data_IF_707722566497
#
_entry.id   IF_707722566497
#
_cell.length_a   1.000
_cell.length_b   1.000
_cell.length_c   1.000
_cell.angle_alpha   90.00
_cell.angle_beta   90.00
_cell.angle_gamma   90.00
#
_symmetry.space_group_name_H-M   'P 1'
#
loop_
_entity.id
_entity.type
_entity.pdbx_description
1 polymer ?
#
# COMPACT_ATOMS: atom_id res chain seq x y z
N UNK A 1 -1.91 -5.87 31.22
CA UNK A 1 -2.88 -5.88 30.51
C UNK A 1 -3.29 -4.42 30.27
N UNK A 2 -3.02 -3.30 31.16
CA UNK A 2 -3.66 -2.44 30.97
C UNK A 2 -3.03 -0.78 30.43
N UNK A 3 -1.58 -1.51 30.89
CA UNK A 3 -0.69 -0.58 29.78
C UNK A 3 -0.64 -0.45 28.44
N UNK A 4 -1.13 -2.24 28.01
CA UNK A 4 -1.36 -2.22 26.24
C UNK A 4 -2.55 -2.12 26.01
N UNK A 5 -3.16 -1.89 26.76
CA UNK A 5 -4.80 -1.45 26.04
C UNK A 5 -4.15 0.17 26.12
N UNK A 6 -3.62 0.84 26.75
CA UNK A 6 -3.42 2.44 26.48
C UNK A 6 -2.49 2.25 25.40
N UNK A 7 -1.97 1.30 25.07
CA UNK A 7 -1.11 2.01 24.02
C UNK A 7 -1.69 1.63 22.52
N UNK A 8 -2.24 1.02 22.52
CA UNK A 8 -3.64 0.85 21.67
C UNK A 8 -4.53 1.83 21.41
N UNK A 9 -4.86 2.28 22.66
CA UNK A 9 -5.66 3.66 22.74
C UNK A 9 -5.44 4.84 21.81
N UNK A 10 -3.74 4.98 21.53
CA UNK A 10 -3.33 6.15 20.65
C UNK A 10 -2.88 6.00 19.51
N UNK A 11 -3.63 5.02 19.01
CA UNK A 11 -3.05 4.52 17.27
C UNK A 11 -4.41 4.99 16.92
N UNK A 12 -4.12 5.66 15.49
CA UNK A 12 -4.66 6.30 14.62
C UNK A 12 -5.36 5.59 13.64
N UNK A 13 -5.97 5.33 12.86
CA UNK A 13 -6.92 4.54 11.95
C UNK A 13 -5.53 4.25 10.71
N UNK A 14 -5.00 5.10 10.63
CA UNK A 14 -4.32 4.59 9.28
C UNK A 14 -2.73 3.61 10.04
N UNK A 15 -2.26 3.93 11.27
CA UNK A 15 -1.82 3.28 12.16
C UNK A 15 -2.21 1.56 12.14
N UNK A 16 -3.54 1.68 12.71
CA UNK A 16 -4.28 0.25 12.53
C UNK A 16 -4.03 -0.60 11.04
N UNK A 17 -4.39 0.11 9.85
CA UNK A 17 -4.27 -0.33 8.83
C UNK A 17 -3.13 -0.65 8.49
N UNK A 18 -1.83 -0.05 8.86
CA UNK A 18 -0.70 -0.11 8.23
C UNK A 18 -0.03 -1.40 9.18
N UNK A 19 -0.84 -1.87 10.48
CA UNK A 19 -0.04 -2.60 11.40
C UNK A 19 -0.78 -4.16 11.06
N UNK A 20 -2.16 -3.85 10.48
CA UNK A 20 -2.91 -5.17 10.27
C UNK A 20 -2.02 -5.76 8.42
N UNK A 21 -2.08 -4.82 8.23
CA UNK A 21 -1.58 -4.77 6.17
C UNK A 21 0.74 -5.47 6.64
N UNK A 22 0.86 -5.25 7.56
CA UNK A 22 2.35 -5.84 8.07
C UNK A 22 2.12 -7.25 8.45
N UNK A 23 1.35 -7.00 9.32
CA UNK A 23 0.73 -8.51 10.02
C UNK A 23 0.16 -9.34 8.64
N UNK A 24 -0.59 -9.25 7.86
CA UNK A 24 -1.30 -9.97 6.58
C UNK A 24 0.75 -10.39 5.81
N UNK A 25 0.89 -9.32 5.72
CA UNK A 25 2.31 -9.36 4.62
C UNK A 25 3.15 -10.67 5.09
N UNK A 26 3.08 -10.39 6.67
CA UNK A 26 4.02 -11.24 7.64
C UNK A 26 3.61 -12.77 7.38
N UNK A 27 2.61 -12.92 7.82
CA UNK A 27 1.57 -14.38 7.30
C UNK A 27 2.02 -14.66 5.85
N UNK A 28 1.82 -13.94 4.72
CA UNK A 28 1.74 -14.65 3.51
C UNK A 28 3.60 -15.32 3.52
N UNK A 29 4.56 -14.29 3.72
CA UNK A 29 6.03 -14.52 3.82
C UNK A 29 5.91 -15.87 4.37
N UNK A 30 5.29 -15.95 5.86
CA UNK A 30 5.78 -17.45 6.33
C UNK A 30 5.27 -18.31 5.29
N UNK A 31 3.95 -18.56 4.70
CA UNK A 31 3.43 -19.28 4.20
C UNK A 31 4.02 -19.74 2.94
N UNK A 32 4.38 -18.82 2.72
CA UNK A 32 5.41 -19.02 0.88
C UNK A 32 6.86 -18.78 0.75
N UNK A 33 7.84 -19.38 2.59
CA UNK A 33 9.14 -19.03 2.82
C UNK A 33 10.19 -19.87 2.27
N UNK A 34 9.37 -20.78 1.30
CA UNK A 34 10.29 -21.85 1.11
C UNK A 34 10.62 -21.39 -0.22
N UNK A 35 9.98 -20.59 -1.39
CA UNK A 35 9.58 -20.09 -2.36
C UNK A 35 10.38 -18.40 -2.16
N UNK A 36 10.10 -17.43 -1.79
CA UNK A 36 10.64 -16.15 -1.70
C UNK A 36 12.10 -16.29 -0.60
N UNK A 37 13.46 -16.50 -1.06
CA UNK A 37 14.38 -16.47 -0.53
C UNK A 37 14.86 -15.57 0.66
N UNK A 38 14.75 -14.35 0.47
CA UNK A 38 14.64 -13.27 1.61
C UNK A 38 13.71 -12.83 2.21
N UNK A 39 12.94 -13.90 2.78
CA UNK A 39 11.39 -13.93 3.57
C UNK A 39 11.99 -13.57 4.98
N UNK A 40 12.89 -13.87 5.70
CA UNK A 40 13.84 -13.53 6.48
C UNK A 40 13.88 -11.80 6.93
N UNK A 41 14.69 -11.43 5.54
CA UNK A 41 14.73 -10.01 5.68
C UNK A 41 13.57 -9.24 6.03
N UNK A 42 12.32 -9.55 4.81
CA UNK A 42 11.02 -9.13 4.84
C UNK A 42 10.12 -8.64 5.84
N UNK A 43 10.38 -10.13 7.33
CA UNK A 43 9.56 -10.40 8.06
C UNK A 43 10.17 -9.38 9.45
N UNK A 44 11.47 -9.29 9.31
CA UNK A 44 12.35 -8.43 10.31
C UNK A 44 11.81 -6.92 9.74
N UNK A 45 12.11 -6.58 8.69
CA UNK A 45 11.32 -5.14 8.05
C UNK A 45 9.81 -5.03 8.29
N UNK A 46 9.02 -5.75 8.26
CA UNK A 46 7.87 -5.78 8.81
C UNK A 46 7.56 -5.45 10.15
N UNK A 47 8.22 -6.20 11.00
CA UNK A 47 7.91 -6.26 12.37
C UNK A 47 8.76 -4.89 12.74
N UNK A 48 9.80 -4.63 12.18
CA UNK A 48 10.29 -2.67 12.22
C UNK A 48 9.46 -1.68 11.76
N UNK A 49 8.71 -2.13 10.83
CA UNK A 49 7.92 -1.09 10.74
C UNK A 49 6.74 -0.84 11.63
N UNK A 50 6.10 -2.28 12.15
CA UNK A 50 5.18 -2.67 13.06
C UNK A 50 5.30 -1.75 14.36
N UNK A 51 7.07 -1.67 15.02
CA UNK A 51 7.21 -1.48 15.85
C UNK A 51 7.66 0.30 15.80
N UNK A 52 7.90 0.31 14.63
CA UNK A 52 7.82 1.92 14.46
C UNK A 52 6.51 2.99 14.43
N UNK A 53 5.66 2.41 13.60
CA UNK A 53 4.29 2.65 14.32
C UNK A 53 3.67 2.70 15.57
N UNK A 54 3.69 1.48 16.10
CA UNK A 54 3.77 1.96 17.79
C UNK A 54 4.62 3.18 18.26
N UNK A 55 5.88 2.99 17.93
CA UNK A 55 6.74 4.28 18.86
C UNK A 55 6.16 5.53 18.05
N UNK A 56 5.91 5.68 17.06
CA UNK A 56 5.44 7.31 16.06
C UNK A 56 4.35 7.96 17.17
N UNK A 57 3.22 6.89 17.04
CA UNK A 57 1.92 7.34 18.08
C UNK A 57 2.23 7.28 19.81
N UNK A 58 3.06 6.51 20.08
CA UNK A 58 3.71 6.88 21.50
C UNK A 58 4.19 8.29 21.72
N UNK A 59 5.07 8.68 21.04
CA UNK A 59 6.02 9.89 20.93
C UNK A 59 5.17 11.21 20.57
N UNK A 60 4.26 10.61 19.84
CA UNK A 60 2.89 11.79 19.39
C UNK A 60 1.90 12.55 20.74
N UNK A 61 1.67 11.06 21.49
CA UNK A 61 1.00 11.26 22.78
C UNK A 61 1.77 11.68 23.58
N UNK A 62 3.41 11.64 24.07
CA UNK A 62 3.79 12.26 24.78
C UNK A 62 4.44 13.17 24.99
N UNK A 63 4.60 14.00 23.70
CA UNK A 63 5.50 15.14 23.50
C UNK A 63 4.43 16.60 22.65
N UNK A 64 3.46 15.96 22.65
CA UNK A 64 2.96 16.74 21.94
C UNK A 64 3.15 18.46 21.22
N UNK A 65 4.23 17.73 19.91
CA UNK A 65 4.56 18.62 19.18
C UNK A 65 4.61 18.87 17.69
N UNK A 66 4.58 19.84 17.15
CA UNK A 66 4.16 19.98 15.66
C UNK A 66 5.43 19.01 14.98
N UNK A 67 6.12 18.80 15.25
CA UNK A 67 7.54 17.90 14.49
C UNK A 67 6.64 16.32 14.92
N UNK A 68 6.20 16.34 16.19
CA UNK A 68 6.08 14.62 16.02
C UNK A 68 4.75 14.18 15.47
N UNK A 69 3.94 14.72 15.54
CA UNK A 69 2.72 15.27 14.65
C UNK A 69 2.66 14.87 12.93
N UNK A 70 4.03 16.11 12.58
CA UNK A 70 4.40 15.90 11.22
C UNK A 70 5.22 14.54 10.71
N UNK A 71 6.02 13.68 11.71
CA UNK A 71 6.57 12.96 11.72
C UNK A 71 5.88 11.52 11.63
N UNK A 72 4.67 11.68 12.43
CA UNK A 72 3.64 10.92 12.61
C UNK A 72 2.60 10.51 11.15
N UNK A 73 2.34 11.56 10.65
CA UNK A 73 1.58 11.41 9.11
C UNK A 73 2.89 11.45 8.06
N UNK A 74 4.03 11.57 8.41
CA UNK A 74 4.87 11.37 6.79
C UNK A 74 5.42 10.05 7.07
N UNK A 75 5.82 9.43 8.23
CA UNK A 75 6.13 8.32 7.89
C UNK A 75 6.01 7.32 6.94
N UNK A 76 4.21 7.26 6.97
CA UNK A 76 3.43 6.61 5.89
C UNK A 76 4.60 6.50 4.50
N UNK A 77 5.00 7.58 3.89
CA UNK A 77 5.32 7.85 2.25
C UNK A 77 6.28 6.51 2.59
N UNK A 78 7.23 6.90 3.09
CA UNK A 78 8.47 5.51 3.17
C UNK A 78 8.06 4.57 2.82
N UNK A 79 6.96 3.73 4.16
CA UNK A 79 6.45 2.79 4.44
C UNK A 79 5.78 2.18 3.24
N UNK A 80 5.29 3.23 2.22
CA UNK A 80 4.43 2.49 1.15
C UNK A 80 5.81 2.46 0.23
N UNK A 81 6.80 2.99 0.09
CA UNK A 81 7.91 2.52 -0.91
C UNK A 81 8.32 1.56 -0.49
N UNK A 82 8.88 1.06 0.60
CA UNK A 82 8.85 -0.27 1.07
C UNK A 82 8.47 -1.20 0.78
N UNK A 83 6.86 -1.16 1.02
CA UNK A 83 6.13 -2.23 0.77
C UNK A 83 5.93 -2.52 -0.78
N UNK A 84 6.25 -1.20 -1.67
CA UNK A 84 6.15 -1.98 -3.09
C UNK A 84 7.70 -2.52 -3.28
N UNK A 85 8.36 -2.21 -2.76
CA UNK A 85 9.78 -3.32 -3.04
C UNK A 85 9.61 -4.49 -2.63
N UNK A 86 8.93 -4.65 -1.28
CA UNK A 86 8.73 -6.26 -0.66
C UNK A 86 7.47 -6.79 -1.73
N UNK A 87 6.50 -6.47 -2.36
CA UNK A 87 5.69 -7.18 -2.95
C UNK A 87 6.41 -7.59 -4.30
N UNK A 88 7.57 -6.26 -4.62
CA UNK A 88 8.06 -6.88 -5.87
C UNK A 88 8.57 -8.49 -5.48
N UNK A 89 9.53 -8.44 -4.65
CA UNK A 89 10.20 -9.65 -4.38
C UNK A 89 9.21 -11.13 -3.64
N UNK A 90 7.89 -10.42 -3.58
CA UNK A 90 7.13 -11.54 -3.83
C UNK A 90 5.68 -12.05 -4.62
N UNK A 91 5.44 -11.29 -5.09
CA UNK A 91 4.34 -11.76 -6.34
C UNK A 91 5.28 -12.74 -7.17
N UNK A 92 6.82 -12.76 -7.82
CA UNK A 92 7.45 -13.07 -8.63
C UNK A 92 6.95 -14.53 -8.19
N UNK A 93 7.84 -15.02 -6.96
CA UNK A 93 7.52 -16.57 -6.52
C UNK A 93 6.35 -17.46 -6.11
N UNK A 94 5.38 -16.22 -5.96
CA UNK A 94 4.41 -16.74 -5.36
C UNK A 94 3.02 -16.98 -6.70
N UNK A 95 3.33 -16.32 -7.59
CA UNK A 95 2.95 -16.60 -9.00
C UNK A 95 3.88 -17.12 -9.72
N UNK A 96 3.22 -18.71 -10.07
CA UNK A 96 3.80 -19.75 -10.53
C UNK A 96 3.44 -19.55 -12.07
N UNK A 97 2.25 -19.32 -12.54
CA UNK A 97 2.00 -18.80 -13.75
C UNK A 97 1.35 -17.93 -14.17
N UNK A 98 1.61 -17.21 -15.37
CA UNK A 98 0.97 -15.55 -15.84
C UNK A 98 -0.55 -16.18 -16.15
N UNK A 99 -1.70 -15.50 -15.45
CA UNK A 99 -2.77 -15.52 -16.04
C UNK A 99 -3.25 -14.13 -16.80
N UNK A 100 -2.24 -14.12 -17.70
CA UNK A 100 -2.51 -12.53 -18.62
C UNK A 100 -3.42 -13.26 -19.58
N UNK A 101 -3.50 -14.59 -20.71
CA UNK A 101 -4.86 -14.77 -20.94
C UNK A 101 -6.21 -14.66 -20.33
N UNK A 102 -6.19 -14.91 -18.81
CA UNK A 102 -7.53 -15.31 -18.39
C UNK A 102 -8.33 -14.07 -18.20
N UNK A 103 -6.96 -12.84 -18.17
CA UNK A 103 -7.73 -11.66 -18.04
C UNK A 103 -7.59 -10.87 -19.03
N UNK A 104 -7.02 -11.72 -20.03
CA UNK A 104 -7.59 -10.87 -22.01
C UNK A 104 -8.63 -11.75 -21.54
N UNK A 105 -9.42 -12.94 -21.91
CA UNK A 105 -10.65 -13.42 -21.50
C UNK A 105 -11.69 -12.50 -21.17
N UNK A 106 -11.47 -12.41 -19.52
CA UNK A 106 -12.90 -11.57 -18.70
C UNK A 106 -12.70 -10.29 -18.89
N UNK A 107 -11.40 -9.70 -19.68
CA UNK A 107 -11.59 -8.41 -20.42
C UNK A 107 -12.64 -8.30 -21.54
N UNK A 108 -12.49 -9.15 -22.10
CA UNK A 108 -13.74 -9.16 -23.78
C UNK A 108 -14.94 -9.69 -23.13
N UNK A 109 -15.14 -10.45 -22.26
CA UNK A 109 -16.60 -10.92 -21.78
C UNK A 109 -17.16 -10.17 -21.30
N UNK A 110 -16.31 -8.65 -20.29
CA UNK A 110 -16.93 -7.97 -19.45
C UNK A 110 -17.25 -6.68 -20.62
N UNK A 111 -16.56 -6.78 -21.99
CA UNK A 111 -16.49 -5.62 -22.80
C UNK A 111 -17.38 -6.08 -24.15
N UNK A 112 -18.32 -7.23 -24.09
CA UNK A 112 -19.24 -7.99 -25.17
C UNK A 112 -17.78 -8.16 -26.03
N UNK A 113 -16.81 -8.88 -25.74
CA UNK A 113 -15.73 -9.92 -26.79
C UNK A 113 -15.00 -8.73 -27.50
N UNK A 114 -15.28 -7.43 -26.82
CA UNK A 114 -14.38 -6.53 -27.51
C UNK A 114 -12.97 -6.05 -26.70
N UNK A 115 -12.04 -5.75 -27.05
CA UNK A 115 -10.40 -5.20 -26.38
C UNK A 115 -10.97 -4.11 -25.83
N UNK A 116 -10.97 -3.67 -24.50
CA UNK A 116 -11.58 -2.68 -23.85
C UNK A 116 -10.70 -1.08 -24.43
N UNK A 117 -9.22 -1.63 -25.10
CA UNK A 117 -8.71 -0.22 -25.48
C UNK A 117 -8.83 -0.22 -26.87
N UNK A 118 -9.43 -1.09 -27.18
CA UNK A 118 -9.59 -0.54 -28.75
C UNK A 118 -11.09 0.29 -28.75
N UNK A 119 -11.75 0.31 -28.10
CA UNK A 119 -13.15 0.80 -27.80
C UNK A 119 -13.13 2.20 -26.70
N UNK A 120 -12.11 2.13 -25.57
CA UNK A 120 -11.54 3.83 -25.62
C UNK A 120 -10.72 4.51 -26.09
N UNK A 121 -10.19 3.86 -27.43
CA UNK A 121 -9.55 4.64 -28.57
C UNK A 121 -10.82 4.98 -29.19
N UNK A 122 -11.53 4.90 -29.20
CA UNK A 122 -12.46 5.98 -29.83
C UNK A 122 -12.93 7.11 -29.40
N UNK A 123 -13.28 7.01 -28.33
CA UNK A 123 -13.06 8.44 -27.72
C UNK A 123 -12.26 8.94 -27.23
N UNK A 124 -10.82 8.43 -27.40
CA UNK A 124 -9.59 9.24 -26.56
C UNK A 124 -9.44 10.47 -27.66
N UNK A 125 -9.68 11.52 -27.23
CA UNK A 125 -9.26 12.80 -27.82
C UNK A 125 -8.60 13.90 -27.10
N UNK A 126 -7.30 14.58 -27.41
CA UNK A 126 -6.30 15.26 -26.92
C UNK A 126 -7.11 16.08 -25.89
N UNK A 127 -8.02 16.76 -25.91
CA UNK A 127 -9.19 17.57 -25.14
C UNK A 127 -9.24 16.82 -24.45
N UNK A 128 -10.17 15.17 -23.65
CA UNK A 128 -10.18 14.43 -23.14
C UNK A 128 -8.91 14.05 -21.83
N UNK A 129 -7.97 13.61 -23.06
CA UNK A 129 -6.78 13.28 -22.37
C UNK A 129 -5.96 14.13 -21.64
N UNK A 130 -5.80 15.48 -21.70
CA UNK A 130 -5.29 16.60 -21.02
C UNK A 130 -6.34 16.78 -19.44
N UNK A 131 -7.21 16.64 -19.93
CA UNK A 131 -8.76 16.65 -19.01
C UNK A 131 -8.23 15.64 -17.79
N UNK A 132 -7.85 14.61 -18.05
CA UNK A 132 -8.03 13.14 -17.54
C UNK A 132 -6.64 13.63 -16.59
N UNK A 133 -6.05 13.79 -17.32
CA UNK A 133 -4.22 13.97 -16.85
C UNK A 133 -4.15 14.99 -15.72
N UNK A 134 -5.03 16.31 -15.64
CA UNK A 134 -5.11 17.44 -15.09
C UNK A 134 -5.97 16.22 -13.73
N UNK A 135 -7.02 16.22 -13.58
CA UNK A 135 -7.71 15.42 -12.53
C UNK A 135 -6.59 14.74 -12.07
N UNK A 136 -6.11 13.70 -12.55
CA UNK A 136 -5.30 12.61 -11.93
C UNK A 136 -4.00 13.02 -11.20
N UNK A 137 -3.92 14.43 -12.04
CA UNK A 137 -2.43 14.93 -11.34
C UNK A 137 -2.95 16.05 -10.14
N UNK A 138 -3.88 16.17 -9.94
CA UNK A 138 -4.73 16.51 -8.40
C UNK A 138 -5.03 15.80 -7.62
N UNK A 139 -5.10 14.71 -7.89
CA UNK A 139 -5.53 13.58 -6.59
C UNK A 139 -4.29 13.24 -5.89
N UNK A 140 -2.98 13.30 -6.48
CA UNK A 140 -2.05 13.29 -6.01
C UNK A 140 -1.38 14.26 -4.90
N UNK A 141 -1.91 15.63 -5.52
CA UNK A 141 -1.93 16.93 -4.48
C UNK A 141 -3.05 16.94 -3.29
N UNK A 142 -4.19 16.53 -3.61
CA UNK A 142 -5.49 16.32 -2.50
C UNK A 142 -4.27 15.97 -0.53
N UNK A 143 -4.19 15.04 -0.83
CA UNK A 143 -3.41 15.03 0.30
C UNK A 143 -2.61 16.37 1.03
N UNK A 144 -1.78 17.15 0.24
CA UNK A 144 -1.50 18.50 0.52
C UNK A 144 -2.27 19.51 0.58
N UNK A 145 -3.31 19.69 0.31
CA UNK A 145 -4.30 20.74 -0.43
C UNK A 145 -5.38 20.28 1.05
N UNK A 146 -5.11 19.39 1.43
CA UNK A 146 -6.46 19.08 2.61
C UNK A 146 -5.99 19.09 3.75
N UNK A 147 -4.52 19.04 4.02
CA UNK A 147 -3.55 18.53 5.79
C UNK A 147 -4.09 17.03 5.68
#
# INVERSE_FOLDING_TARGET
MDKFKQFVKHLKAFDVVVIVFYIILSVVHLIYRDRIETWEFWIAVNLFIILISFLFAYLESKYDNEFWNAAHYWYIVPVVLITFKQLYFMIQPIRIYDHDEMFILIDRILFFGNDPTQLLWKISTPLLTEILQIVYGIFYLLPILLG
#
